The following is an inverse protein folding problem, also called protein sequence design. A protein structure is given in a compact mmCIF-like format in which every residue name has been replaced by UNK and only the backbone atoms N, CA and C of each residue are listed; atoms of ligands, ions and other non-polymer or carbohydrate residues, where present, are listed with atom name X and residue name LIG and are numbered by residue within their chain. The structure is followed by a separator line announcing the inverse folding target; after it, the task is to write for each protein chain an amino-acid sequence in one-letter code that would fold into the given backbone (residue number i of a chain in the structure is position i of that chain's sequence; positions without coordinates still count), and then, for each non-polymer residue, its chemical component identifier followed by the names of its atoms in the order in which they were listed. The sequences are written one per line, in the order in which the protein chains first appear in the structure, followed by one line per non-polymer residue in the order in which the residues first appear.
data_IF_827657698570
#
_entry.id   IF_827657698570
#
_cell.length_a   1.000
_cell.length_b   1.000
_cell.length_c   1.000
_cell.angle_alpha   90.00
_cell.angle_beta   90.00
_cell.angle_gamma   90.00
#
_symmetry.space_group_name_H-M   'P 1'
#
loop_
_entity.id
_entity.type
_entity.pdbx_description
1 polymer ?
#
# COMPACT_ATOMS: atom_id res chain seq x y z
N UNK A 1 -0.90 10.37 -0.41
CA UNK A 1 -1.12 9.68 -2.04
C UNK A 1 0.12 8.33 -1.40
N UNK A 2 0.01 8.07 -2.45
CA UNK A 2 0.78 6.13 -2.50
C UNK A 2 2.40 6.88 -2.16
N UNK A 3 2.85 7.80 -2.79
CA UNK A 3 4.24 8.18 -2.63
C UNK A 3 4.22 8.52 -0.76
N UNK A 4 3.45 8.21 0.05
CA UNK A 4 3.58 8.85 1.64
C UNK A 4 3.83 7.47 1.65
N UNK A 5 2.56 6.54 1.24
CA UNK A 5 2.60 5.04 1.89
C UNK A 5 3.96 4.12 1.74
N UNK A 6 5.24 4.59 2.91
CA UNK A 6 6.37 3.87 2.33
C UNK A 6 6.94 3.67 3.53
N UNK A 7 8.01 2.91 3.64
CA UNK A 7 8.85 2.33 5.15
C UNK A 7 10.74 3.19 4.95
N UNK A 8 11.06 3.41 5.85
CA UNK A 8 12.20 3.92 6.13
C UNK A 8 13.11 3.47 4.62
N UNK A 9 13.73 4.26 4.17
CA UNK A 9 14.83 3.99 3.11
C UNK A 9 15.81 2.79 3.94
N UNK A 10 16.45 2.47 5.31
CA UNK A 10 17.10 1.44 5.52
C UNK A 10 16.53 0.53 5.10
N UNK A 11 14.99 -0.32 5.32
CA UNK A 11 14.12 -1.32 5.27
C UNK A 11 14.48 -1.51 4.09
N UNK A 12 14.12 -0.39 2.64
CA UNK A 12 14.06 -0.83 1.39
C UNK A 12 15.59 -0.59 0.39
N UNK A 13 16.50 -0.28 1.50
CA UNK A 13 17.70 -0.38 0.07
C UNK A 13 19.08 -1.30 1.43
N UNK A 14 19.05 -1.61 2.82
CA UNK A 14 19.65 -2.34 3.07
C UNK A 14 19.31 -4.25 3.41
N UNK A 15 19.84 -4.75 3.06
CA UNK A 15 19.31 -6.14 3.30
C UNK A 15 19.85 -6.47 4.52
N UNK A 16 19.18 -7.36 5.55
CA UNK A 16 20.00 -7.49 7.06
C UNK A 16 21.10 -8.30 6.43
N UNK A 17 22.39 -8.47 7.05
CA UNK A 17 23.54 -9.01 6.95
C UNK A 17 23.28 -10.39 7.34
N UNK A 18 22.90 -11.17 7.65
CA UNK A 18 22.66 -12.11 9.30
C UNK A 18 22.20 -13.38 8.20
N UNK A 19 21.57 -13.54 6.93
CA UNK A 19 21.08 -14.82 6.36
C UNK A 19 21.79 -15.10 5.11
N UNK A 20 22.26 -15.97 5.08
CA UNK A 20 22.27 -17.56 3.84
C UNK A 20 21.06 -17.62 3.62
N UNK A 21 20.58 -17.55 2.35
CA UNK A 21 21.26 -16.62 1.47
C UNK A 21 20.73 -15.69 1.55
N UNK A 22 21.21 -14.38 0.71
CA UNK A 22 20.60 -12.85 1.02
C UNK A 22 19.61 -12.58 1.14
N UNK A 23 19.17 -11.68 2.15
CA UNK A 23 17.32 -11.89 2.56
C UNK A 23 16.82 -10.50 1.32
N UNK A 24 16.30 -10.88 0.62
CA UNK A 24 15.08 -10.10 -0.32
C UNK A 24 14.62 -8.75 0.33
N UNK A 25 15.01 -7.93 -0.24
CA UNK A 25 14.38 -6.46 -0.47
C UNK A 25 12.57 -6.85 -0.29
N UNK A 26 12.06 -6.48 0.16
CA UNK A 26 10.79 -6.08 -0.12
C UNK A 26 10.42 -5.25 -1.60
N UNK A 27 9.53 -6.17 -2.45
CA UNK A 27 9.14 -5.47 -3.59
C UNK A 27 7.92 -4.32 -3.60
N UNK A 28 7.85 -3.62 -2.27
CA UNK A 28 7.02 -2.48 -1.16
C UNK A 28 5.90 -2.42 -2.31
N UNK A 29 6.27 -1.48 -4.15
CA UNK A 29 5.28 -1.29 -5.12
C UNK A 29 4.24 -2.29 -5.56
N UNK A 30 4.65 -3.67 -5.66
CA UNK A 30 3.89 -4.44 -6.10
C UNK A 30 3.05 -4.99 -4.91
N UNK A 31 3.81 -4.85 -3.50
CA UNK A 31 2.95 -5.39 -2.36
C UNK A 31 1.75 -4.61 -2.30
N UNK A 32 1.75 -2.92 -2.38
CA UNK A 32 0.97 -2.31 -2.41
C UNK A 32 0.15 -2.25 -3.46
N UNK A 33 0.21 -2.42 -4.61
CA UNK A 33 -1.03 -2.69 -5.63
C UNK A 33 -1.95 -3.81 -5.42
N UNK A 34 -1.60 -4.99 -4.78
CA UNK A 34 -1.93 -5.97 -4.38
C UNK A 34 -3.19 -5.59 -3.47
N UNK A 35 -2.19 -5.04 -2.01
CA UNK A 35 -3.16 -4.19 -0.89
C UNK A 35 -3.86 -3.91 -1.22
N UNK A 36 -4.12 -2.74 -2.60
CA UNK A 36 -5.09 -1.84 -2.74
C UNK A 36 -5.48 -2.45 -3.32
N UNK A 37 -5.31 -3.02 -4.20
CA UNK A 37 -6.49 -4.04 -4.92
C UNK A 37 -7.60 -5.48 -4.26
N UNK A 38 -6.80 -5.69 -3.42
CA UNK A 38 -7.69 -6.31 -2.11
C UNK A 38 -8.21 -5.53 -1.41
N UNK A 39 -8.29 -4.00 -0.97
CA UNK A 39 -8.71 -3.50 0.17
C UNK A 39 -10.28 -2.89 -0.90
N UNK A 40 -10.10 -2.62 -2.32
CA UNK A 40 -11.15 -2.31 -3.14
C UNK A 40 -10.99 -0.46 -3.10
N UNK A 41 -9.20 -0.39 -3.45
CA UNK A 41 -8.85 0.88 -3.44
C UNK A 41 -8.42 1.25 -4.79
N UNK A 42 -7.74 2.04 -4.97
CA UNK A 42 -7.30 2.86 -6.09
C UNK A 42 -6.00 2.50 -6.29
N UNK A 43 -4.90 2.38 -7.24
CA UNK A 43 -3.17 2.16 -7.21
C UNK A 43 -2.65 3.98 -6.57
N UNK A 44 -4.22 5.10 -6.17
CA UNK A 44 -3.21 5.60 -5.50
C UNK A 44 -3.43 5.98 -4.07
N UNK A 45 -4.10 4.75 -3.52
CA UNK A 45 -4.47 4.34 -2.26
C UNK A 45 -5.52 4.86 -1.93
N UNK A 46 -6.46 5.40 -2.24
CA UNK A 46 -7.78 5.83 -2.04
C UNK A 46 -8.72 4.99 -2.41
N UNK A 47 -9.73 4.50 -1.62
CA UNK A 47 -11.25 3.81 -1.57
C UNK A 47 -11.68 4.01 -2.47
N UNK A 48 -12.63 3.03 -3.24
CA UNK A 48 -13.51 3.26 -4.19
C UNK A 48 -14.92 3.79 -3.40
N UNK A 49 -15.54 3.98 -4.54
CA UNK A 49 -16.82 4.59 -4.13
C UNK A 49 -17.90 3.60 -3.40
N UNK A 50 -17.42 2.07 -4.01
CA UNK A 50 -18.26 1.13 -4.19
C UNK A 50 -17.76 0.43 -2.49
N UNK A 51 -16.45 0.52 -2.18
CA UNK A 51 -16.42 0.15 -0.57
C UNK A 51 -16.17 1.12 -0.13
N UNK A 52 -16.47 2.59 0.18
CA UNK A 52 -17.50 3.27 0.73
C UNK A 52 -18.87 3.42 1.56
N UNK A 53 -19.47 3.22 0.31
CA UNK A 53 -20.75 2.68 0.14
C UNK A 53 -21.06 0.95 1.05
N UNK A 54 -20.10 0.45 0.77
CA UNK A 54 -20.63 -0.85 1.50
C UNK A 54 -19.82 -0.63 3.43
N UNK A 55 -19.02 0.45 3.42
CA UNK A 55 -18.63 0.42 5.12
C UNK A 55 -19.64 1.61 5.14
N UNK A 56 -20.59 2.17 4.59
CA UNK A 56 -21.58 3.16 4.85
C UNK A 56 -20.76 4.86 5.06
N UNK A 57 -19.81 4.74 4.78
CA UNK A 57 -18.79 6.34 4.30
C UNK A 57 -18.80 7.10 2.86
N UNK A 58 -20.09 6.87 2.62
CA UNK A 58 -20.96 7.64 1.22
C UNK A 58 -20.10 9.26 1.68
N UNK A 59 -20.69 10.06 2.63
CA UNK A 59 -20.46 10.96 2.87
C UNK A 59 -18.86 11.41 2.60
N UNK A 60 -17.92 10.66 2.72
CA UNK A 60 -16.49 11.08 2.44
C UNK A 60 -16.48 11.09 1.08
N UNK A 61 -17.27 10.55 -0.22
CA UNK A 61 -17.43 11.17 -1.78
C UNK A 61 -17.35 12.86 -1.90
N UNK A 62 -17.46 13.40 -0.89
CA UNK A 62 -17.74 14.57 -0.78
C UNK A 62 -16.86 15.78 -0.56
N UNK A 63 -15.66 14.51 -0.16
CA UNK A 63 -14.31 15.61 0.34
C UNK A 63 -13.04 15.34 -0.78
N UNK A 64 -13.57 13.76 -1.47
CA UNK A 64 -12.67 13.35 -2.42
C UNK A 64 -12.49 13.88 -3.50
#
# INVERSE_FOLDING_TARGET
SRKDDTLPMRILTLTRQASDPPETLPHLGAMLSEYYSFRGWSEEGIPTAEKLAELGLQQCLAYA
#
